data_IF_596373942898
#
_entry.id   IF_596373942898
#
_cell.length_a   1.000
_cell.length_b   1.000
_cell.length_c   1.000
_cell.angle_alpha   90.00
_cell.angle_beta   90.00
_cell.angle_gamma   90.00
#
_symmetry.space_group_name_H-M   'P 1'
#
loop_
_entity.id
_entity.type
_entity.pdbx_description
1 polymer ?
#
# COMPACT_ATOMS: atom_id res chain seq x y z
N UNK A 1 12.74 -6.78 -20.93
CA UNK A 1 13.15 -8.09 -21.93
C UNK A 1 11.77 -8.23 -22.76
N UNK A 2 12.64 -9.64 -23.55
CA UNK A 2 11.60 -10.15 -24.65
C UNK A 2 10.71 -10.72 -24.06
N UNK A 3 9.70 -11.30 -24.73
CA UNK A 3 8.83 -12.56 -24.65
C UNK A 3 9.68 -13.73 -24.53
N UNK A 4 8.80 -14.71 -23.54
CA UNK A 4 10.05 -15.92 -23.61
C UNK A 4 9.44 -16.92 -24.26
N UNK A 5 8.74 -16.73 -25.64
CA UNK A 5 7.80 -17.14 -26.77
C UNK A 5 6.94 -17.93 -26.10
N UNK A 6 6.64 -18.54 -27.35
CA UNK A 6 5.44 -19.80 -27.08
C UNK A 6 3.79 -19.53 -26.88
N UNK A 7 3.51 -17.46 -26.68
CA UNK A 7 1.76 -17.22 -26.10
C UNK A 7 1.29 -17.29 -27.21
N UNK A 8 1.63 -17.29 -28.63
CA UNK A 8 0.91 -17.57 -29.77
C UNK A 8 0.28 -19.01 -29.94
N UNK A 9 0.84 -19.88 -29.47
CA UNK A 9 0.49 -21.55 -29.53
C UNK A 9 -0.66 -21.48 -28.60
N UNK A 10 -0.49 -21.86 -27.32
CA UNK A 10 -1.35 -21.75 -26.29
C UNK A 10 -1.36 -20.70 -24.90
N UNK A 11 -1.48 -20.50 -23.86
CA UNK A 11 -1.02 -19.96 -22.92
C UNK A 11 -0.80 -20.98 -21.98
N UNK A 12 -1.30 -22.37 -22.08
CA UNK A 12 -0.14 -23.23 -21.48
C UNK A 12 1.07 -23.60 -21.78
N UNK A 13 1.05 -23.33 -22.87
CA UNK A 13 2.86 -23.61 -23.06
C UNK A 13 3.58 -22.74 -22.87
N UNK A 14 2.97 -21.55 -22.39
CA UNK A 14 4.22 -20.19 -21.83
C UNK A 14 4.45 -20.74 -20.09
N UNK A 15 3.35 -21.63 -19.55
CA UNK A 15 3.96 -22.04 -18.46
C UNK A 15 4.77 -23.83 -18.27
N UNK A 16 4.89 -24.07 -19.64
CA UNK A 16 5.16 -25.58 -19.77
C UNK A 16 6.71 -25.89 -19.20
N UNK A 17 6.96 -26.21 -17.95
CA UNK A 17 8.37 -27.03 -17.73
C UNK A 17 9.28 -27.68 -18.46
N UNK A 18 8.67 -27.85 -19.78
CA UNK A 18 9.83 -29.42 -20.65
C UNK A 18 10.02 -28.35 -21.71
N UNK A 19 8.87 -26.99 -22.13
CA UNK A 19 9.05 -26.43 -23.36
C UNK A 19 10.85 -25.53 -23.26
N UNK A 20 11.64 -25.27 -23.77
CA UNK A 20 12.83 -24.54 -23.93
C UNK A 20 12.46 -23.17 -24.51
N UNK A 21 13.03 -22.14 -23.35
CA UNK A 21 12.87 -20.60 -24.19
C UNK A 21 12.99 -20.50 -25.89
N UNK A 22 12.47 -19.72 -26.18
CA UNK A 22 12.17 -19.39 -27.91
C UNK A 22 13.84 -18.40 -28.57
N UNK A 23 14.55 -18.87 -29.24
CA UNK A 23 15.98 -18.49 -29.72
C UNK A 23 15.93 -17.36 -29.77
N UNK A 24 15.14 -16.42 -29.87
CA UNK A 24 15.29 -15.04 -29.81
C UNK A 24 15.62 -14.66 -28.33
N UNK A 25 14.74 -15.31 -27.07
CA UNK A 25 15.17 -14.97 -25.80
C UNK A 25 17.03 -15.34 -25.64
N UNK A 26 17.06 -16.57 -26.11
CA UNK A 26 18.10 -16.71 -25.73
C UNK A 26 19.61 -16.19 -26.19
N UNK A 27 19.30 -15.54 -27.96
CA UNK A 27 20.40 -14.82 -28.25
C UNK A 27 19.95 -13.62 -27.72
N UNK A 28 19.18 -12.97 -26.85
CA UNK A 28 18.94 -11.51 -26.31
C UNK A 28 19.91 -11.78 -24.78
N UNK A 29 19.58 -12.73 -24.14
CA UNK A 29 20.60 -13.18 -23.24
C UNK A 29 21.98 -12.95 -23.31
N UNK A 30 22.63 -14.05 -24.59
CA UNK A 30 23.94 -14.17 -25.18
C UNK A 30 24.19 -12.94 -25.28
N UNK A 31 23.19 -12.50 -26.43
CA UNK A 31 23.95 -10.63 -26.82
C UNK A 31 24.49 -9.97 -25.71
N UNK A 32 23.71 -9.83 -24.88
CA UNK A 32 23.77 -8.99 -23.21
C UNK A 32 25.12 -9.41 -23.16
N UNK A 33 25.68 -10.79 -22.67
CA UNK A 33 27.07 -11.07 -22.44
C UNK A 33 27.73 -10.66 -23.45
N UNK A 34 27.88 -11.83 -24.55
CA UNK A 34 28.72 -11.68 -25.49
C UNK A 34 29.49 -10.84 -26.53
N UNK A 35 28.50 -9.95 -26.68
CA UNK A 35 28.07 -8.61 -27.50
C UNK A 35 27.93 -7.82 -26.97
N UNK A 36 27.30 -7.24 -25.88
CA UNK A 36 26.91 -5.72 -25.22
C UNK A 36 27.96 -5.55 -24.01
N UNK A 37 28.40 -6.98 -23.93
CA UNK A 37 29.66 -7.06 -22.64
C UNK A 37 29.17 -7.02 -21.54
N UNK A 38 27.39 -6.58 -20.83
CA UNK A 38 27.16 -5.98 -19.82
C UNK A 38 27.97 -6.44 -18.26
N UNK A 39 28.20 -5.61 -17.30
CA UNK A 39 28.66 -6.22 -16.13
C UNK A 39 27.57 -6.55 -15.32
N UNK A 40 26.48 -5.80 -15.46
CA UNK A 40 25.41 -5.87 -14.57
C UNK A 40 23.79 -5.51 -15.49
N UNK A 41 22.93 -6.89 -14.78
CA UNK A 41 21.21 -6.28 -15.15
C UNK A 41 20.52 -5.61 -13.85
N UNK A 42 19.75 -4.58 -14.40
CA UNK A 42 18.97 -4.25 -13.69
C UNK A 42 17.39 -4.29 -14.12
N UNK A 43 17.21 -5.60 -13.14
CA UNK A 43 15.60 -5.72 -13.85
C UNK A 43 14.60 -5.22 -12.90
N UNK A 44 13.94 -4.27 -13.50
CA UNK A 44 12.84 -3.37 -12.48
C UNK A 44 11.70 -3.29 -13.37
N UNK A 45 10.63 -3.87 -12.11
CA UNK A 45 9.52 -4.59 -12.00
C UNK A 45 9.17 -6.07 -11.13
N UNK A 46 7.46 -6.42 -11.11
CA UNK A 46 7.20 -7.54 -10.44
C UNK A 46 7.61 -8.45 -10.64
N UNK A 47 8.00 -8.80 -11.51
CA UNK A 47 8.97 -10.13 -11.53
C UNK A 47 9.02 -10.03 -13.66
N UNK A 48 10.18 -10.91 -14.06
CA UNK A 48 10.83 -10.99 -14.86
C UNK A 48 10.26 -12.52 -15.82
N UNK A 49 11.21 -12.99 -16.37
CA UNK A 49 11.04 -14.16 -16.96
C UNK A 49 12.00 -14.84 -16.58
N UNK A 50 13.18 -14.64 -16.73
CA UNK A 50 14.70 -15.38 -16.48
C UNK A 50 14.42 -16.42 -15.45
N UNK A 51 13.50 -16.20 -14.18
CA UNK A 51 13.28 -16.90 -13.19
C UNK A 51 12.27 -18.24 -13.28
N UNK A 52 11.60 -17.90 -14.35
CA UNK A 52 10.42 -18.83 -14.43
C UNK A 52 10.62 -19.46 -15.80
N UNK A 53 11.97 -19.56 -16.18
CA UNK A 53 11.90 -20.45 -17.59
C UNK A 53 11.76 -22.22 -17.11
N UNK A 54 12.16 -22.77 -17.93
CA UNK A 54 12.36 -24.38 -17.58
C UNK A 54 13.64 -24.77 -16.74
N UNK A 55 13.34 -25.70 -15.34
CA UNK A 55 13.78 -26.28 -15.13
C UNK A 55 13.63 -26.68 -13.75
N UNK A 56 14.36 -26.85 -12.40
CA UNK A 56 13.95 -27.14 -11.30
C UNK A 56 13.33 -25.62 -10.46
N UNK A 57 12.08 -26.19 -9.87
CA UNK A 57 11.32 -25.02 -9.26
C UNK A 57 12.12 -23.71 -7.99
N UNK A 58 13.20 -24.61 -7.15
CA UNK A 58 13.97 -23.93 -6.42
C UNK A 58 15.53 -24.30 -6.07
N UNK A 59 16.26 -23.20 -6.42
CA UNK A 59 17.88 -23.32 -6.46
C UNK A 59 18.01 -23.23 -7.90
N UNK A 60 19.50 -23.23 -7.76
CA UNK A 60 20.30 -22.71 -9.41
C UNK A 60 20.88 -24.11 -9.96
N UNK A 61 20.91 -24.53 -10.85
CA UNK A 61 21.63 -25.91 -11.57
C UNK A 61 21.41 -25.68 -12.77
N UNK A 62 22.87 -26.67 -13.14
CA UNK A 62 23.30 -26.17 -13.82
C UNK A 62 22.67 -27.17 -15.23
N UNK A 63 22.76 -27.28 -16.42
CA UNK A 63 21.12 -27.78 -17.31
C UNK A 63 19.73 -26.85 -16.95
N UNK A 64 19.76 -26.25 -16.31
CA UNK A 64 18.75 -25.27 -16.17
C UNK A 64 18.52 -24.33 -16.78
N UNK A 65 17.46 -23.97 -17.58
CA UNK A 65 17.33 -22.46 -18.91
C UNK A 65 17.62 -21.27 -17.76
N UNK A 66 16.99 -21.11 -16.77
CA UNK A 66 17.90 -20.43 -15.71
C UNK A 66 18.99 -19.87 -15.55
N UNK A 67 19.57 -21.06 -15.15
CA UNK A 67 21.30 -21.15 -14.65
C UNK A 67 21.71 -20.78 -15.83
N UNK A 68 21.68 -21.54 -17.16
CA UNK A 68 22.19 -21.37 -18.48
C UNK A 68 22.28 -19.97 -19.65
N UNK A 69 21.52 -19.08 -19.05
CA UNK A 69 21.07 -17.57 -19.32
C UNK A 69 21.59 -16.40 -18.29
N UNK A 70 21.79 -17.10 -17.25
CA UNK A 70 21.89 -16.19 -16.09
C UNK A 70 23.45 -16.13 -16.01
N UNK A 71 23.99 -15.25 -17.34
CA UNK A 71 25.38 -14.97 -17.29
C UNK A 71 25.76 -13.77 -16.35
N UNK A 72 25.01 -12.88 -16.00
CA UNK A 72 25.40 -11.42 -15.94
C UNK A 72 24.61 -11.12 -14.37
N UNK A 73 25.41 -11.11 -13.54
CA UNK A 73 24.58 -11.12 -12.18
C UNK A 73 23.18 -9.58 -12.39
N UNK A 74 22.57 -10.30 -11.51
CA UNK A 74 21.19 -9.39 -11.80
C UNK A 74 21.02 -8.54 -10.39
N UNK A 75 20.35 -7.33 -10.11
CA UNK A 75 19.89 -6.37 -9.34
C UNK A 75 18.63 -6.66 -9.82
N UNK A 76 17.79 -6.92 -8.76
CA UNK A 76 16.49 -6.67 -8.59
C UNK A 76 15.43 -5.72 -7.95
N UNK A 77 15.24 -4.57 -8.34
CA UNK A 77 14.40 -3.41 -7.31
C UNK A 77 12.88 -4.31 -8.12
N UNK A 78 12.61 -4.82 -6.91
CA UNK A 78 11.15 -5.53 -7.17
C UNK A 78 10.19 -4.66 -6.37
N UNK A 79 8.54 -4.58 -6.77
CA UNK A 79 7.86 -4.39 -6.31
C UNK A 79 6.91 -5.24 -4.91
N UNK A 80 7.05 -4.63 -4.15
CA UNK A 80 6.71 -5.35 -2.83
C UNK A 80 5.05 -5.80 -2.65
N UNK A 81 4.62 -5.99 -3.88
CA UNK A 81 2.80 -6.47 -3.99
C UNK A 81 3.34 -8.06 -3.99
N UNK A 82 4.24 -8.58 -4.63
CA UNK A 82 4.43 -10.33 -4.57
C UNK A 82 6.03 -10.69 -4.13
N UNK A 83 5.77 -10.60 -3.03
CA UNK A 83 6.67 -11.73 -1.97
C UNK A 83 7.09 -12.60 -2.89
N UNK A 84 6.53 -13.65 -2.90
CA UNK A 84 6.33 -14.88 -3.09
C UNK A 84 7.09 -15.34 -4.45
N UNK A 85 6.68 -14.43 -5.37
CA UNK A 85 7.75 -13.95 -7.06
C UNK A 85 9.33 -13.47 -6.69
N UNK A 86 9.52 -12.78 -5.55
CA UNK A 86 10.17 -12.19 -5.65
C UNK A 86 11.64 -13.05 -5.25
N UNK A 87 10.94 -14.34 -4.07
CA UNK A 87 12.04 -15.20 -3.63
C UNK A 87 12.31 -16.34 -4.91
N UNK A 88 11.12 -16.16 -5.54
CA UNK A 88 11.95 -17.00 -6.81
C UNK A 88 12.66 -16.51 -7.67
N UNK A 89 12.86 -15.30 -8.17
CA UNK A 89 14.16 -14.61 -8.45
C UNK A 89 15.20 -14.85 -7.55
N UNK A 90 15.23 -14.78 -6.42
CA UNK A 90 16.51 -14.98 -5.60
C UNK A 90 16.89 -16.24 -5.56
N UNK A 91 16.20 -17.00 -5.56
CA UNK A 91 16.21 -18.31 -5.31
C UNK A 91 16.73 -19.20 -6.76
N UNK A 92 16.25 -18.85 -7.85
CA UNK A 92 16.62 -19.90 -9.12
C UNK A 92 17.75 -18.74 -9.92
N UNK A 93 17.43 -17.48 -10.15
CA UNK A 93 18.93 -16.85 -10.76
C UNK A 93 20.05 -16.03 -9.87
N UNK A 94 19.87 -15.96 -8.67
CA UNK A 94 20.48 -15.26 -7.40
C UNK A 94 20.68 -13.89 -7.74
N UNK A 95 19.34 -13.39 -7.89
CA UNK A 95 19.33 -12.44 -8.58
C UNK A 95 19.16 -11.66 -6.64
N UNK A 96 19.88 -10.40 -7.18
CA UNK A 96 19.72 -9.46 -5.63
C UNK A 96 19.14 -8.62 -5.45
N UNK A 97 18.07 -9.28 -4.64
CA UNK A 97 16.57 -8.49 -4.31
C UNK A 97 16.80 -7.10 -3.69
N UNK A 98 16.18 -5.93 -4.06
CA UNK A 98 16.08 -4.75 -3.63
C UNK A 98 14.79 -4.27 -3.40
N UNK A 99 13.87 -4.24 -2.54
CA UNK A 99 12.89 -3.75 -2.34
C UNK A 99 12.39 -2.25 -2.64
N UNK A 100 11.41 -2.46 -3.90
CA UNK A 100 10.96 -0.89 -4.44
C UNK A 100 9.70 -0.40 -3.25
N UNK A 101 9.84 0.95 -3.02
CA UNK A 101 8.68 1.32 -2.42
C UNK A 101 7.48 1.79 -3.06
N UNK A 102 6.69 1.13 -2.14
CA UNK A 102 5.38 1.28 -2.56
C UNK A 102 5.08 2.78 -2.92
N UNK A 103 3.55 3.14 -4.25
CA UNK A 103 3.23 4.54 -4.05
C UNK A 103 3.07 4.75 -2.63
N UNK A 104 3.13 5.99 -2.48
CA UNK A 104 2.03 6.75 -1.46
C UNK A 104 0.55 6.40 -1.72
N UNK A 105 -0.49 6.30 -0.88
CA UNK A 105 -1.81 5.91 -1.01
C UNK A 105 -2.06 7.15 -0.04
N UNK A 106 -3.21 7.53 -0.04
CA UNK A 106 -4.06 8.48 0.30
C UNK A 106 -5.50 7.56 0.40
N UNK A 107 -6.47 7.89 1.27
CA UNK A 107 -7.77 7.25 1.64
C UNK A 107 -8.60 8.36 0.60
N UNK A 108 -9.30 7.52 -0.42
CA UNK A 108 -10.20 8.69 -1.72
C UNK A 108 -10.83 9.75 -1.27
N UNK A 109 -11.36 9.30 0.17
CA UNK A 109 -12.10 10.46 0.37
C UNK A 109 -13.84 10.16 -0.75
N UNK A 110 -14.92 10.99 0.06
CA UNK A 110 -15.85 11.04 -0.94
C UNK A 110 -16.09 12.78 -1.29
N UNK A 111 -16.58 13.19 -2.46
CA UNK A 111 -16.61 14.33 -3.14
C UNK A 111 -18.16 14.66 -3.30
N UNK A 112 -18.46 15.96 -3.53
CA UNK A 112 -19.71 16.16 -4.55
C UNK A 112 -20.95 15.67 -3.59
N UNK A 113 -21.26 15.16 -4.74
CA UNK A 113 -22.82 14.93 -4.34
C UNK A 113 -22.92 13.18 -3.44
N UNK A 114 -21.68 12.24 -3.60
CA UNK A 114 -21.61 11.34 -2.81
C UNK A 114 -21.27 11.65 -1.64
N UNK A 115 -20.82 12.96 -1.56
CA UNK A 115 -20.36 13.35 0.33
C UNK A 115 -21.99 13.58 1.19
N UNK A 116 -22.51 14.57 -0.02
CA UNK A 116 -23.98 15.32 0.24
C UNK A 116 -25.15 13.83 0.49
N UNK A 117 -24.99 12.89 -0.30
CA UNK A 117 -25.64 11.95 -0.13
C UNK A 117 -25.52 10.84 1.01
N UNK A 118 -24.36 10.70 1.29
CA UNK A 118 -24.00 10.45 2.75
C UNK A 118 -24.29 10.88 3.89
N UNK A 119 -23.93 12.36 4.14
CA UNK A 119 -24.58 13.21 4.78
C UNK A 119 -26.23 12.85 5.07
N UNK A 120 -26.94 12.79 4.05
CA UNK A 120 -28.31 13.19 3.89
C UNK A 120 -29.06 11.88 4.49
N UNK A 121 -28.12 10.25 4.37
CA UNK A 121 -28.19 8.97 5.28
C UNK A 121 -27.80 9.23 6.67
N UNK A 122 -26.78 10.01 6.84
CA UNK A 122 -26.63 10.09 8.66
C UNK A 122 -27.84 11.00 9.23
N UNK A 123 -28.00 11.72 8.85
CA UNK A 123 -29.22 13.00 9.06
C UNK A 123 -30.71 12.04 9.26
N UNK A 124 -30.61 10.90 8.05
CA UNK A 124 -32.11 9.70 8.15
C UNK A 124 -31.49 9.16 9.59
N UNK A 125 -30.68 8.62 10.14
CA UNK A 125 -30.45 7.49 10.60
C UNK A 125 -30.96 8.81 12.00
N UNK A 126 -30.69 9.86 12.63
CA UNK A 126 -30.10 10.37 13.38
C UNK A 126 -31.37 11.05 13.88
N UNK A 127 -32.56 11.29 12.39
CA UNK A 127 -33.71 11.44 13.36
C UNK A 127 -34.61 10.04 13.47
N UNK A 128 -34.44 9.07 12.47
CA UNK A 128 -35.28 7.94 12.87
C UNK A 128 -34.41 7.62 14.52
N UNK A 129 -33.48 7.46 14.96
CA UNK A 129 -32.39 7.05 16.51
C UNK A 129 -33.48 7.93 17.36
N UNK A 130 -33.57 9.48 17.21
CA UNK A 130 -33.96 10.42 17.99
C UNK A 130 -35.68 10.35 18.20
N UNK A 131 -36.89 9.01 17.12
CA UNK A 131 -37.84 9.20 16.94
C UNK A 131 -38.62 10.68 15.95
N UNK A 132 -38.09 11.33 15.54
CA UNK A 132 -38.56 12.30 14.47
C UNK A 132 -38.48 12.29 13.10
N UNK A 133 -40.31 11.62 13.54
CA UNK A 133 -40.34 11.27 12.05
C UNK A 133 -41.06 11.98 10.60
N UNK A 134 -40.98 13.07 10.85
CA UNK A 134 -41.28 13.98 9.78
C UNK A 134 -39.63 14.89 9.41
N UNK A 135 -38.76 14.94 10.10
CA UNK A 135 -37.81 14.98 9.22
C UNK A 135 -37.13 13.95 8.30
N UNK A 136 -37.08 12.36 9.29
CA UNK A 136 -37.03 11.51 8.25
C UNK A 136 -37.08 11.55 7.50
N UNK A 137 -38.46 11.68 7.23
CA UNK A 137 -39.65 11.40 5.97
C UNK A 137 -38.73 12.22 4.84
N UNK A 138 -38.31 13.66 4.99
CA UNK A 138 -37.40 14.58 3.78
C UNK A 138 -36.06 13.78 3.51
N UNK A 139 -35.68 13.64 4.66
CA UNK A 139 -34.54 12.86 4.44
C UNK A 139 -34.33 11.56 3.51
N UNK A 140 -35.27 10.90 3.62
CA UNK A 140 -35.64 9.25 3.02
C UNK A 140 -35.80 9.96 1.29
N UNK A 141 -36.53 11.21 1.35
CA UNK A 141 -37.21 11.70 -0.24
C UNK A 141 -35.24 12.10 -0.78
N UNK A 142 -35.02 12.97 -0.08
CA UNK A 142 -33.49 13.21 -1.05
C UNK A 142 -32.91 11.92 -0.72
N UNK A 143 -32.67 11.04 -0.07
CA UNK A 143 -31.50 10.08 -0.71
C UNK A 143 -32.48 9.48 -1.82
N UNK A 144 -33.97 8.81 -1.50
CA UNK A 144 -34.16 8.22 -3.13
C UNK A 144 -34.21 9.15 -4.52
N UNK A 145 -34.19 10.51 -4.49
CA UNK A 145 -33.81 11.29 -5.45
C UNK A 145 -32.45 11.69 -5.92
N UNK A 146 -31.67 11.75 -4.95
CA UNK A 146 -30.11 11.81 -5.10
C UNK A 146 -29.26 10.28 -5.56
N UNK A 147 -29.44 9.26 -5.23
CA UNK A 147 -29.03 7.95 -5.31
C UNK A 147 -28.95 7.30 -6.71
N UNK A 148 -30.06 7.96 -7.22
CA UNK A 148 -30.01 7.19 -8.73
C UNK A 148 -29.37 8.05 -9.52
N UNK A 149 -29.27 9.14 -9.39
CA UNK A 149 -28.44 10.71 -9.87
C UNK A 149 -27.04 10.21 -9.87
N UNK A 150 -26.20 9.33 -8.96
CA UNK A 150 -25.11 8.70 -9.07
C UNK A 150 -25.00 7.18 -10.05
N UNK A 151 -25.79 6.80 -9.83
CA UNK A 151 -25.96 5.46 -10.58
C UNK A 151 -26.34 4.16 -9.75
N UNK A 152 -26.85 4.59 -8.35
CA UNK A 152 -27.37 3.55 -7.92
C UNK A 152 -28.80 3.41 -7.92
N UNK A 153 -28.95 1.73 -7.70
CA UNK A 153 -30.66 1.12 -8.28
C UNK A 153 -31.22 1.89 -7.06
N UNK A 154 -32.54 1.61 -7.28
CA UNK A 154 -33.53 2.10 -6.24
C UNK A 154 -33.89 0.57 -5.36
N UNK A 155 -34.49 0.71 -3.94
CA UNK A 155 -34.58 -0.53 -3.75
C UNK A 155 -35.35 -1.65 -4.54
N UNK A 156 -34.97 -2.89 -4.44
CA UNK A 156 -35.50 -3.81 -5.67
C UNK A 156 -36.79 -4.57 -4.94
N UNK A 157 -37.83 -5.05 -5.26
CA UNK A 157 -38.95 -5.56 -4.96
C UNK A 157 -38.55 -6.37 -4.02
N UNK A 158 -39.39 -6.21 -2.78
CA UNK A 158 -39.44 -6.68 -1.53
C UNK A 158 -38.07 -6.86 -0.52
N UNK A 159 -36.93 -5.41 -1.11
CA UNK A 159 -36.11 -4.90 -0.48
C UNK A 159 -36.83 -3.41 0.51
N UNK A 160 -36.76 -3.71 1.36
CA UNK A 160 -37.02 -2.83 2.84
C UNK A 160 -36.40 -1.83 2.49
N UNK A 161 -36.93 -0.13 2.81
CA UNK A 161 -36.07 1.06 1.83
C UNK A 161 -34.58 0.64 3.56
N UNK A 162 -34.56 -0.01 4.33
CA UNK A 162 -33.71 0.15 5.42
C UNK A 162 -32.62 -0.52 5.33
N UNK A 163 -32.87 -1.59 4.70
CA UNK A 163 -32.15 -2.89 4.50
C UNK A 163 -31.16 -2.24 2.69
N UNK A 164 -31.53 -1.62 2.45
CA UNK A 164 -31.38 -0.76 1.12
C UNK A 164 -30.36 0.14 1.43
N UNK A 165 -30.72 1.03 2.58
CA UNK A 165 -30.27 2.57 2.71
C UNK A 165 -28.92 1.96 3.76
N UNK A 166 -29.11 0.32 4.51
CA UNK A 166 -27.39 -0.20 4.87
C UNK A 166 -26.81 -0.71 3.58
N UNK A 167 -26.97 -1.12 2.66
CA UNK A 167 -26.36 -2.04 1.67
C UNK A 167 -25.58 -0.67 1.02
N UNK A 168 -26.55 0.68 0.95
CA UNK A 168 -25.87 1.82 0.16
C UNK A 168 -24.75 2.89 0.92
N UNK A 169 -24.92 2.76 2.28
CA UNK A 169 -24.40 3.46 3.16
C UNK A 169 -23.10 2.57 3.43
N UNK A 170 -23.12 1.47 3.35
CA UNK A 170 -21.78 0.48 3.52
C UNK A 170 -20.77 0.57 2.26
N UNK A 171 -21.61 0.47 0.52
CA UNK A 171 -21.18 1.28 -0.69
C UNK A 171 -20.15 1.79 -0.07
N UNK A 172 -20.84 3.57 0.35
CA UNK A 172 -20.43 4.85 0.46
C UNK A 172 -19.38 5.08 1.57
N UNK A 173 -19.23 3.66 2.58
CA UNK A 173 -18.15 4.24 3.47
C UNK A 173 -17.22 3.22 2.97
N UNK A 174 -17.04 2.24 2.26
CA UNK A 174 -16.19 1.47 1.43
C UNK A 174 -15.39 2.26 0.42
N UNK A 175 -16.19 3.29 -0.49
CA UNK A 175 -15.96 3.72 -1.48
C UNK A 175 -15.02 5.47 -0.47
N UNK A 176 -15.41 5.16 0.33
CA UNK A 176 -14.53 7.02 0.94
C UNK A 176 -13.13 5.96 1.53
N UNK A 177 -13.40 4.44 2.18
CA UNK A 177 -12.05 4.12 2.81
C UNK A 177 -11.17 3.35 1.87
N UNK A 178 -11.63 3.64 0.88
CA UNK A 178 -10.68 2.88 -0.30
C UNK A 178 -9.63 3.98 -0.87
N UNK A 179 -8.13 3.25 -0.77
CA UNK A 179 -7.24 3.32 -1.22
C UNK A 179 -6.94 3.85 -2.58
N UNK A 180 -6.62 5.16 -2.56
CA UNK A 180 -5.96 5.89 -4.09
C UNK A 180 -4.29 5.88 -3.81
N UNK A 181 -3.70 5.61 -5.01
CA UNK A 181 -2.32 5.76 -4.92
C UNK A 181 -2.36 7.35 -5.81
N UNK A 182 -1.41 7.57 -4.78
CA UNK A 182 -0.11 9.28 -5.21
C UNK A 182 0.18 9.02 -6.63
N UNK A 183 -0.30 8.38 -7.50
CA UNK A 183 0.30 8.24 -9.26
C UNK A 183 1.15 6.70 -9.02
N UNK A 184 2.33 6.59 -9.60
CA UNK A 184 3.43 5.88 -9.33
C UNK A 184 4.57 5.85 -8.82
N UNK A 185 5.09 5.10 -8.38
CA UNK A 185 6.15 5.51 -7.24
C UNK A 185 7.53 5.33 -8.48
N UNK A 186 8.07 6.40 -8.37
CA UNK A 186 9.43 6.51 -9.25
C UNK A 186 10.70 6.37 -8.59
N UNK A 187 11.51 5.47 -8.81
CA UNK A 187 12.74 4.88 -8.24
C UNK A 187 13.53 6.39 -8.03
N UNK A 188 14.27 6.16 -6.64
CA UNK A 188 15.26 7.87 -6.35
C UNK A 188 14.20 8.65 -6.43
N UNK A 189 12.97 9.12 -6.41
CA UNK A 189 12.54 10.10 -6.44
C UNK A 189 12.40 10.10 -4.69
N UNK A 190 12.61 11.48 -3.73
CA UNK A 190 12.10 11.54 -2.76
C UNK A 190 11.24 12.16 -2.56
N UNK A 191 9.89 11.78 -1.62
CA UNK A 191 8.57 11.98 -1.34
C UNK A 191 9.05 13.43 -0.38
N UNK A 192 7.86 14.53 -0.57
CA UNK A 192 7.36 15.37 0.19
C UNK A 192 6.54 15.99 0.17
N UNK A 193 6.19 17.04 0.91
CA UNK A 193 4.80 17.60 1.10
C UNK A 193 3.78 16.45 1.59
N UNK A 194 2.59 16.66 0.73
CA UNK A 194 1.59 15.69 1.09
C UNK A 194 2.08 14.07 1.07
N UNK A 195 2.07 13.95 -0.27
CA UNK A 195 2.66 12.55 -0.59
C UNK A 195 2.96 11.74 0.24
N UNK A 196 4.51 12.78 1.04
CA UNK A 196 5.40 12.40 1.95
C UNK A 196 4.98 12.00 3.20
N UNK A 197 3.78 12.86 3.40
CA UNK A 197 2.83 12.84 5.13
C UNK A 197 1.99 11.81 4.93
N UNK A 198 1.19 11.05 3.48
CA UNK A 198 0.41 9.88 3.52
C UNK A 198 1.16 8.70 3.35
N UNK A 199 2.51 8.99 2.90
CA UNK A 199 3.14 7.48 2.63
C UNK A 199 3.67 7.11 4.29
N UNK A 200 4.34 8.06 5.02
CA UNK A 200 4.52 7.77 6.49
C UNK A 200 3.29 7.49 7.13
N UNK A 201 1.85 8.17 7.07
CA UNK A 201 0.91 7.06 7.57
C UNK A 201 0.58 6.18 7.06
N UNK A 202 0.47 5.57 5.94
CA UNK A 202 0.11 4.18 5.16
C UNK A 202 1.42 3.39 5.80
N UNK A 203 2.34 3.37 6.28
CA UNK A 203 3.82 2.66 6.61
C UNK A 203 3.26 2.39 8.01
N UNK A 204 3.25 3.57 8.88
CA UNK A 204 3.33 3.22 10.45
C UNK A 204 1.55 3.14 11.05
N UNK A 205 0.44 2.76 10.10
CA UNK A 205 -0.75 2.14 10.17
C UNK A 205 -1.05 0.78 10.08
N UNK A 206 -0.41 0.29 8.97
CA UNK A 206 0.45 -0.62 8.22
C UNK A 206 0.95 -2.02 9.16
N UNK A 207 1.72 -0.96 10.34
CA UNK A 207 2.65 -2.00 11.38
C UNK A 207 1.87 -1.89 12.30
N UNK A 208 1.91 -1.11 12.43
CA UNK A 208 1.43 -0.29 14.16
C UNK A 208 -0.29 -0.41 14.59
N UNK A 209 -0.70 -0.63 15.50
CA UNK A 209 -2.26 -0.14 16.24
C UNK A 209 -2.39 1.15 16.68
N UNK A 210 -1.16 2.25 15.85
CA UNK A 210 -1.40 3.67 16.24
C UNK A 210 -2.62 4.20 16.25
N UNK A 211 -3.82 3.66 15.49
CA UNK A 211 -5.23 4.25 15.33
C UNK A 211 -6.14 3.93 16.72
N UNK A 212 -5.45 2.61 16.95
CA UNK A 212 -5.88 2.42 18.17
C UNK A 212 -5.97 3.20 19.78
N UNK A 213 -4.38 3.35 19.72
CA UNK A 213 -4.15 4.51 20.76
C UNK A 213 -4.22 5.61 20.46
N UNK A 214 -4.45 6.12 19.31
CA UNK A 214 -5.45 7.93 19.37
C UNK A 214 -6.76 7.62 19.70
N UNK A 215 -7.36 6.35 19.27
CA UNK A 215 -8.90 6.54 19.32
C UNK A 215 -8.94 6.17 21.10
N UNK A 216 -8.07 5.65 21.80
CA UNK A 216 -7.92 5.82 23.49
C UNK A 216 -7.68 6.72 24.15
N UNK A 217 -6.66 7.88 23.23
CA UNK A 217 -6.60 8.56 24.34
C UNK A 217 -7.62 10.01 23.67
N UNK A 218 -8.23 10.19 22.69
CA UNK A 218 -8.94 11.20 22.40
C UNK A 218 -10.41 10.49 23.05
N UNK A 219 -10.83 9.49 22.55
CA UNK A 219 -12.04 8.78 23.71
C UNK A 219 -12.11 7.78 24.27
N UNK A 220 -11.69 7.93 25.72
CA UNK A 220 -11.28 7.16 27.11
C UNK A 220 -12.20 5.75 26.92
N UNK A 221 -13.50 6.41 27.11
CA UNK A 221 -14.83 6.22 27.17
C UNK A 221 -14.96 4.57 25.85
N UNK A 222 -14.05 5.03 24.96
CA UNK A 222 -13.96 4.26 23.60
C UNK A 222 -12.94 2.90 23.87
N UNK A 223 -12.46 2.89 25.18
CA UNK A 223 -11.16 1.88 25.37
C UNK A 223 -10.97 0.67 24.83
N UNK A 224 -12.40 0.35 25.07
CA UNK A 224 -12.90 -1.44 24.79
C UNK A 224 -12.89 -1.59 23.56
N UNK A 225 -13.27 -0.83 22.88
CA UNK A 225 -13.72 -0.55 21.43
C UNK A 225 -12.44 -0.76 20.41
N UNK A 226 -11.94 -1.20 19.32
CA UNK A 226 -10.80 -1.74 18.54
C UNK A 226 -11.17 -0.74 17.27
N UNK A 227 -10.28 0.33 16.99
CA UNK A 227 -10.62 1.17 15.43
C UNK A 227 -10.66 0.38 14.38
N UNK A 228 -9.94 -0.87 13.74
CA UNK A 228 -10.46 -1.72 12.66
C UNK A 228 -11.44 -2.26 12.69
N UNK A 229 -12.13 -3.06 13.86
CA UNK A 229 -12.90 -3.96 13.53
C UNK A 229 -14.46 -3.21 14.53
N UNK A 230 -14.52 -2.33 14.66
CA UNK A 230 -15.62 -1.70 15.98
C UNK A 230 -15.90 0.12 15.37
N UNK A 231 -14.90 0.65 14.93
CA UNK A 231 -14.88 2.19 14.38
C UNK A 231 -14.62 2.34 13.01
N UNK A 232 -13.83 1.55 12.10
CA UNK A 232 -13.34 2.03 10.77
C UNK A 232 -14.99 1.45 10.27
N UNK A 233 -15.70 1.82 9.18
CA UNK A 233 -16.86 1.53 8.42
C UNK A 233 -17.27 1.33 9.05
N UNK A 234 -17.52 1.79 10.41
CA UNK A 234 -19.13 1.83 11.22
C UNK A 234 -19.73 3.31 11.29
N UNK A 235 -20.95 3.96 10.83
CA UNK A 235 -21.88 4.30 10.35
C UNK A 235 -21.82 5.36 12.15
N UNK A 236 -22.28 4.45 13.09
CA UNK A 236 -22.20 5.27 14.29
C UNK A 236 -20.93 5.70 15.10
N UNK A 237 -20.00 5.31 14.41
CA UNK A 237 -18.56 5.71 14.49
C UNK A 237 -17.92 6.92 13.85
N UNK A 238 -18.46 7.07 12.78
CA UNK A 238 -17.89 7.93 11.64
C UNK A 238 -17.17 9.30 12.24
N UNK A 239 -17.49 10.35 12.86
CA UNK A 239 -17.52 11.50 13.12
C UNK A 239 -16.07 11.08 14.40
N UNK A 240 -16.13 9.94 15.16
CA UNK A 240 -14.58 9.52 15.74
C UNK A 240 -13.87 8.96 14.94
N UNK A 241 -13.82 8.66 13.93
CA UNK A 241 -12.86 7.63 12.86
C UNK A 241 -12.42 8.47 12.25
N UNK A 242 -12.99 9.61 12.13
CA UNK A 242 -12.08 10.92 11.16
C UNK A 242 -11.49 12.07 11.79
N UNK A 243 -11.99 12.13 13.21
CA UNK A 243 -11.36 12.78 14.08
C UNK A 243 -9.86 12.16 14.64
N UNK A 244 -10.20 10.90 14.40
CA UNK A 244 -8.41 9.92 14.91
C UNK A 244 -7.65 10.18 13.67
N UNK A 245 -8.27 9.68 12.62
CA UNK A 245 -7.16 9.93 11.01
C UNK A 245 -6.92 11.46 11.16
N UNK A 246 -7.78 12.14 11.10
CA UNK A 246 -7.01 14.10 10.71
C UNK A 246 -5.61 14.01 12.43
N UNK A 247 -6.19 13.87 13.24
CA UNK A 247 -5.53 14.21 14.55
C UNK A 247 -3.93 13.19 13.60
N UNK A 248 -4.08 12.02 13.44
CA UNK A 248 -2.64 11.01 12.91
C UNK A 248 -1.71 12.10 11.93
N UNK A 249 -3.15 12.65 10.68
CA UNK A 249 -2.35 13.82 9.62
C UNK A 249 -1.68 14.67 9.98
N UNK A 250 -2.42 15.49 10.75
CA UNK A 250 -1.57 16.39 11.64
C UNK A 250 -0.23 16.82 12.32
N UNK A 251 -0.48 15.36 13.18
CA UNK A 251 0.71 15.09 13.90
C UNK A 251 1.74 15.04 12.68
N UNK A 252 1.52 14.36 12.05
CA UNK A 252 2.49 13.43 10.62
C UNK A 252 3.05 15.06 10.04
N UNK A 253 1.75 15.76 9.64
CA UNK A 253 1.91 16.81 9.07
C UNK A 253 2.89 17.89 9.94
N UNK A 254 2.92 18.18 11.09
CA UNK A 254 3.73 18.75 11.79
C UNK A 254 5.20 18.40 11.94
N UNK A 255 5.36 16.99 11.83
CA UNK A 255 6.75 16.59 11.63
C UNK A 255 7.86 16.75 10.33
N UNK A 256 6.73 16.66 9.89
CA UNK A 256 6.92 16.99 7.71
C UNK A 256 7.34 18.19 7.40
N UNK A 257 6.32 19.04 7.92
CA UNK A 257 6.20 20.55 7.11
C UNK A 257 7.18 21.73 8.12
N UNK A 258 7.60 20.90 9.34
CA UNK A 258 8.35 22.24 10.41
C UNK A 258 9.70 21.49 10.79
N UNK A 259 9.92 22.48 11.58
CA UNK A 259 12.02 22.45 12.19
C UNK A 259 11.54 21.63 13.58
N UNK A 260 10.68 21.40 13.79
CA UNK A 260 10.36 20.56 15.23
C UNK A 260 10.65 19.05 15.59
N UNK A 261 11.59 18.95 16.33
CA UNK A 261 11.63 17.57 17.03
C UNK A 261 10.73 16.57 17.19
N UNK A 262 11.08 15.53 17.08
CA UNK A 262 9.46 14.66 17.51
C UNK A 262 8.78 14.98 19.15
N UNK A 263 9.86 15.11 19.91
CA UNK A 263 9.30 15.77 21.40
C UNK A 263 8.72 16.88 21.10
N UNK A 264 9.30 17.56 20.45
CA UNK A 264 7.95 19.26 20.77
C UNK A 264 6.83 19.44 19.86
N UNK A 265 6.99 17.99 18.66
CA UNK A 265 5.35 17.72 18.03
C UNK A 265 4.83 16.85 18.98
N UNK A 266 5.28 16.03 19.85
CA UNK A 266 4.65 14.70 20.45
C UNK A 266 4.05 15.54 21.78
N UNK A 267 4.43 17.13 22.35
CA UNK A 267 4.15 17.67 23.34
C UNK A 267 3.22 18.50 23.08
N UNK A 268 3.12 19.67 21.77
CA UNK A 268 2.08 19.64 21.50
C UNK A 268 1.05 18.99 21.01
N UNK A 269 1.09 17.56 21.05
CA UNK A 269 -0.42 16.85 20.61
C UNK A 269 -0.68 16.36 22.34
N UNK A 270 -0.31 16.51 22.97
CA UNK A 270 -0.47 16.06 24.37
C UNK A 270 0.21 15.01 24.68
N UNK A 271 0.84 14.06 23.83
CA UNK A 271 1.74 12.75 24.28
C UNK A 271 2.95 13.36 25.16
N UNK A 272 3.01 13.68 26.35
CA UNK A 272 4.05 13.62 27.32
C UNK A 272 4.73 12.38 28.08
N UNK A 273 4.18 11.34 28.18
CA UNK A 273 4.66 10.06 28.05
C UNK A 273 5.50 8.68 27.50
N UNK A 274 6.71 8.95 27.16
CA UNK A 274 7.24 8.80 26.38
C UNK A 274 7.59 7.05 26.61
N UNK A 275 7.06 6.35 27.45
CA UNK A 275 6.92 5.20 27.60
C UNK A 275 5.42 4.35 27.42
N UNK A 276 4.98 5.38 26.80
CA UNK A 276 3.88 5.03 25.92
C UNK A 276 3.76 4.35 24.68
N UNK A 277 3.13 3.19 24.62
CA UNK A 277 2.63 2.47 23.17
C UNK A 277 2.30 3.44 22.45
N UNK A 278 1.24 4.63 22.28
CA UNK A 278 1.99 5.51 21.50
C UNK A 278 2.32 6.50 20.94
N UNK A 279 3.32 6.86 21.86
CA UNK A 279 4.91 7.47 21.70
C UNK A 279 5.78 6.83 21.06
N UNK A 280 5.30 5.55 21.30
CA UNK A 280 6.49 4.58 20.89
C UNK A 280 5.46 3.86 18.98
N UNK A 281 4.56 4.19 18.68
CA UNK A 281 4.33 3.77 17.77
C UNK A 281 4.15 4.93 16.55
N UNK A 282 4.64 6.42 17.30
CA UNK A 282 4.07 7.33 16.37
C UNK A 282 5.90 7.48 16.21
N UNK A 283 6.91 7.63 17.44
CA UNK A 283 7.87 7.88 17.26
C UNK A 283 8.80 7.42 15.72
N UNK A 284 8.07 5.89 15.62
CA UNK A 284 8.62 5.06 14.32
C UNK A 284 8.98 5.92 13.40
N UNK A 285 7.80 6.98 13.31
CA UNK A 285 7.45 7.94 12.04
C UNK A 285 8.72 8.59 11.87
N UNK A 286 9.59 8.59 12.39
CA UNK A 286 10.70 9.82 12.61
C UNK A 286 11.85 9.28 11.34
N UNK A 287 11.52 8.18 12.07
CA UNK A 287 13.05 6.72 11.14
C UNK A 287 12.49 6.87 10.02
N UNK A 288 11.32 5.91 9.54
CA UNK A 288 10.75 6.22 8.11
C UNK A 288 10.81 7.26 7.55
N UNK A 289 10.45 8.91 7.86
CA UNK A 289 11.01 9.51 7.71
C UNK A 289 11.91 10.50 6.83
N UNK A 290 13.04 9.82 7.45
CA UNK A 290 14.78 9.75 7.69
C UNK A 290 15.04 9.00 6.23
N UNK A 291 14.64 7.74 6.70
CA UNK A 291 14.99 6.82 5.50
C UNK A 291 14.56 7.04 3.74
N UNK A 292 13.02 7.74 3.86
CA UNK A 292 12.91 8.57 2.85
C UNK A 292 13.31 9.29 2.12
N UNK A 293 13.98 9.95 3.42
CA UNK A 293 14.40 11.83 2.89
C UNK A 293 16.08 11.22 2.49
N UNK A 294 16.65 10.12 3.02
CA UNK A 294 17.81 10.14 2.87
C UNK A 294 17.55 8.76 1.39
N UNK A 295 16.93 8.61 0.79
CA UNK A 295 16.83 7.76 -0.66
C UNK A 295 17.63 6.59 -0.36
N UNK A 296 16.53 5.58 0.46
CA UNK A 296 17.77 4.38 0.96
C UNK A 296 17.28 3.63 -0.19
N UNK A 297 15.94 3.52 -1.05
CA UNK A 297 16.22 2.62 -1.90
C UNK A 297 17.01 3.02 -3.22
N UNK A 298 17.51 4.42 -3.39
CA UNK A 298 18.72 4.53 -4.36
C UNK A 298 19.61 4.21 -4.13
N UNK A 299 20.25 4.23 -3.02
CA UNK A 299 21.46 3.55 -1.75
C UNK A 299 21.66 2.37 -1.87
N UNK A 300 20.60 1.60 -1.73
CA UNK A 300 20.53 0.24 -2.34
C UNK A 300 20.99 -0.19 -3.19
N UNK A 301 20.42 0.32 -4.60
CA UNK A 301 20.84 0.32 -5.69
C UNK A 301 22.37 0.46 -5.94
N UNK A 302 22.81 1.91 -5.59
CA UNK A 302 24.19 2.18 -5.80
C UNK A 302 25.49 1.12 -4.56
N UNK A 303 24.62 0.94 -3.73
CA UNK A 303 25.44 -0.54 -3.01
C UNK A 303 25.63 -1.80 -3.60
N UNK A 304 24.81 -2.37 -4.26
CA UNK A 304 24.32 -3.21 -5.24
C UNK A 304 25.42 -3.27 -6.21
N UNK A 305 25.65 -2.05 -7.05
CA UNK A 305 26.21 -1.31 -8.33
C UNK A 305 27.61 -1.81 -7.92
N UNK A 306 27.86 -1.18 -6.96
CA UNK A 306 29.45 -1.06 -5.96
C UNK A 306 29.67 -2.61 -5.71
N UNK A 307 29.00 -3.97 -5.83
CA UNK A 307 29.17 -5.29 -5.38
C UNK A 307 29.39 -5.19 -3.35
N UNK A 308 28.74 -4.33 -3.18
CA UNK A 308 28.39 -4.15 -1.45
C UNK A 308 27.19 -4.79 -1.59
N UNK A 309 26.92 -5.62 0.27
CA UNK A 309 25.62 -6.13 0.78
C UNK A 309 24.68 -5.02 0.96
N UNK A 310 23.59 -5.17 0.55
CA UNK A 310 22.35 -4.94 0.66
C UNK A 310 21.83 -5.22 2.14
N UNK A 311 21.71 -4.83 3.19
CA UNK A 311 21.27 -5.06 4.30
C UNK A 311 19.60 -5.17 4.00
N UNK A 312 19.02 -6.12 4.40
CA UNK A 312 17.68 -6.54 4.05
C UNK A 312 17.16 -5.73 5.07
N UNK A 313 15.82 -4.93 5.32
CA UNK A 313 14.98 -4.15 6.09
C UNK A 313 14.11 -5.29 6.68
N UNK A 314 13.38 -4.60 7.81
CA UNK A 314 12.73 -5.54 8.99
C UNK A 314 11.49 -6.10 7.80
N UNK A 315 10.90 -5.55 6.93
CA UNK A 315 10.05 -5.81 5.99
C UNK A 315 10.13 -6.00 4.70
N UNK A 316 11.20 -5.96 4.34
CA UNK A 316 11.46 -5.74 3.00
C UNK A 316 11.42 -4.04 2.13
N UNK A 317 10.84 -2.93 2.61
CA UNK A 317 10.62 -1.92 2.43
C UNK A 317 11.24 -1.05 2.04
N UNK A 318 12.25 -0.24 1.41
CA UNK A 318 13.35 0.59 1.85
C UNK A 318 12.99 1.85 3.02
N UNK A 319 11.69 2.39 2.87
CA UNK A 319 11.06 3.10 4.12
C UNK A 319 11.67 2.78 5.42
N UNK A 320 11.66 0.65 5.65
CA UNK A 320 11.28 0.22 6.98
C UNK A 320 13.12 -0.13 6.81
N UNK A 321 13.91 0.22 6.21
CA UNK A 321 15.35 -0.16 6.10
C UNK A 321 15.69 -0.02 7.27
N UNK A 322 15.33 -0.68 8.58
CA UNK A 322 16.33 -1.00 9.91
C UNK A 322 17.62 -2.33 9.72
N UNK A 323 18.69 -2.07 9.90
CA UNK A 323 19.46 -2.90 9.78
C UNK A 323 18.76 -3.97 10.73
N UNK A 324 18.58 -5.38 10.32
CA UNK A 324 18.49 -6.64 11.12
C UNK A 324 19.93 -6.62 11.51
N UNK A 325 20.14 -6.78 12.92
CA UNK A 325 21.33 -6.97 13.09
C UNK A 325 21.81 -8.40 13.07
#
# INVERSE_FOLDING_TARGET
>A
QPSRGWEEVKIENYHDLTLPPHQQYVTFYKWLDEVANCDVIINLGTHGTLEWLPGRNVGVHEGDWSFELNLIPTIYPYIVSNPGEAMVARDRIGAMMITHMTPAMAISGLYGNYTKLLNYIDRYNDQVANNVSGNAYEYKKLILELAPSLGFEKPKNGQTFEAWLEDLHTYLDDMQNDFNTYGLHTIGKILSGEELIEEVITIITSRTTVYNHILHMIYPNLKDKNYYNDIRGNSQYYAQSEVVKTWLRTFIGDLVNNTYTFDEVAKMHGITNKSSKLYQSLNYSTKVIENIKNNNEWNAIMTALSGGYVTPGLFADPAYADSIP
#
